data_IF_921664111126
#
_entry.id   IF_921664111126
#
_cell.length_a   1.000
_cell.length_b   1.000
_cell.length_c   1.000
_cell.angle_alpha   90.00
_cell.angle_beta   90.00
_cell.angle_gamma   90.00
#
_symmetry.space_group_name_H-M   'P 1'
#
loop_
_entity.id
_entity.type
_entity.pdbx_description
1 polymer ?
#
# COMPACT_ATOMS: atom_id res chain seq x y z
N UNK A 1 61.21 -20.79 -40.13
CA UNK A 1 62.36 -20.62 -41.16
C UNK A 1 62.47 -21.76 -41.45
N UNK A 2 62.59 -22.49 -42.58
CA UNK A 2 62.67 -22.93 -43.52
C UNK A 2 63.99 -23.78 -43.69
N UNK A 3 63.25 -25.39 -44.30
CA UNK A 3 63.64 -25.64 -45.58
C UNK A 3 63.12 -27.17 -46.02
N UNK A 4 62.11 -27.11 -46.51
CA UNK A 4 61.73 -28.38 -46.70
C UNK A 4 62.71 -28.64 -48.23
N UNK A 5 63.18 -30.12 -47.92
CA UNK A 5 63.97 -30.23 -49.61
C UNK A 5 63.03 -30.15 -50.94
N UNK A 6 63.30 -29.97 -52.50
CA UNK A 6 62.57 -30.25 -53.09
C UNK A 6 61.95 -31.44 -53.11
N UNK A 7 61.11 -31.67 -54.04
CA UNK A 7 60.54 -33.25 -54.27
C UNK A 7 61.62 -33.89 -55.16
N UNK A 8 62.12 -35.21 -54.96
CA UNK A 8 62.87 -35.92 -55.06
C UNK A 8 62.01 -36.35 -56.49
N UNK A 9 62.42 -35.73 -57.74
CA UNK A 9 62.05 -36.37 -59.11
C UNK A 9 62.49 -37.54 -58.99
N UNK A 10 62.13 -38.25 -58.38
CA UNK A 10 62.28 -40.53 -58.83
C UNK A 10 62.84 -40.10 -60.52
N UNK A 11 63.99 -40.27 -60.63
CA UNK A 11 64.36 -40.92 -62.33
C UNK A 11 63.55 -41.99 -62.83
N UNK A 12 63.00 -42.21 -64.23
CA UNK A 12 61.81 -42.21 -64.77
C UNK A 12 62.60 -44.36 -64.41
N UNK A 13 63.64 -44.30 -64.03
CA UNK A 13 64.25 -45.85 -63.65
C UNK A 13 63.27 -46.30 -62.47
N UNK A 14 63.84 -45.59 -61.11
CA UNK A 14 63.33 -45.54 -60.37
C UNK A 14 61.72 -45.66 -59.84
N UNK A 15 61.10 -44.97 -60.66
CA UNK A 15 59.15 -44.61 -60.89
C UNK A 15 58.93 -46.31 -61.16
N UNK A 16 59.48 -46.63 -62.45
CA UNK A 16 59.27 -47.98 -63.23
C UNK A 16 59.62 -49.07 -61.93
N UNK A 17 60.30 -49.46 -61.80
CA UNK A 17 60.55 -50.29 -60.70
C UNK A 17 59.62 -49.99 -59.54
N UNK A 18 59.29 -48.96 -58.88
CA UNK A 18 58.26 -49.05 -57.89
C UNK A 18 57.12 -48.97 -58.28
N UNK A 19 56.52 -48.77 -59.78
CA UNK A 19 55.60 -48.95 -60.28
C UNK A 19 55.44 -51.19 -60.49
N UNK A 20 55.82 -51.43 -60.75
CA UNK A 20 56.47 -53.17 -61.17
C UNK A 20 56.18 -53.67 -59.97
N UNK A 21 56.36 -53.00 -58.61
CA UNK A 21 56.75 -53.86 -57.58
C UNK A 21 55.10 -53.92 -57.08
N UNK A 22 54.17 -52.27 -57.33
CA UNK A 22 53.24 -52.23 -57.04
C UNK A 22 52.08 -53.01 -57.97
N UNK A 23 52.43 -53.52 -59.66
CA UNK A 23 51.84 -54.00 -60.56
C UNK A 23 52.16 -55.75 -59.52
N UNK A 24 53.26 -55.92 -59.21
CA UNK A 24 53.33 -57.17 -58.63
C UNK A 24 52.52 -57.80 -57.25
N UNK A 25 52.43 -56.63 -56.65
CA UNK A 25 51.63 -56.84 -55.17
C UNK A 25 49.67 -56.82 -55.79
N UNK A 26 49.30 -56.08 -57.08
CA UNK A 26 47.87 -55.62 -57.25
C UNK A 26 47.53 -57.18 -57.85
N UNK A 27 48.91 -57.94 -59.05
CA UNK A 27 48.58 -59.13 -59.66
C UNK A 27 48.50 -60.57 -58.54
N UNK A 28 49.33 -60.49 -57.40
CA UNK A 28 49.14 -61.57 -56.21
C UNK A 28 48.11 -61.83 -55.32
N UNK A 29 47.57 -60.03 -55.38
CA UNK A 29 45.85 -60.09 -54.83
C UNK A 29 44.89 -60.57 -54.77
N UNK A 30 45.34 -60.37 -56.51
CA UNK A 30 43.94 -60.48 -57.25
C UNK A 30 44.23 -62.56 -57.62
N UNK A 31 45.57 -63.00 -57.73
CA UNK A 31 45.53 -64.41 -57.82
C UNK A 31 44.61 -65.24 -56.47
N UNK A 32 45.29 -64.28 -55.10
CA UNK A 32 44.92 -64.87 -54.05
C UNK A 32 43.21 -64.34 -54.13
N UNK A 33 42.77 -63.76 -54.90
CA UNK A 33 41.12 -63.53 -54.69
C UNK A 33 41.07 -64.48 -55.48
N UNK A 34 40.88 -64.95 -56.96
CA UNK A 34 40.81 -65.53 -57.18
C UNK A 34 40.60 -67.16 -56.91
N UNK A 35 41.58 -67.77 -56.26
CA UNK A 35 41.88 -68.63 -55.34
C UNK A 35 40.51 -68.79 -54.55
N UNK A 36 40.42 -68.21 -54.10
CA UNK A 36 39.90 -68.27 -52.60
C UNK A 36 37.98 -68.10 -53.28
N UNK A 37 38.09 -67.42 -54.93
CA UNK A 37 36.49 -66.87 -55.05
C UNK A 37 36.44 -69.29 -55.76
N UNK A 38 37.80 -69.72 -56.15
CA UNK A 38 37.76 -71.16 -56.83
C UNK A 38 36.68 -72.15 -55.67
N UNK A 39 37.97 -71.96 -54.18
CA UNK A 39 37.24 -72.73 -53.26
C UNK A 39 35.71 -72.47 -53.18
N UNK A 40 35.32 -71.03 -52.60
CA UNK A 40 33.77 -70.82 -52.49
C UNK A 40 32.56 -71.55 -53.51
N UNK A 41 33.12 -71.11 -55.07
CA UNK A 41 32.30 -71.91 -55.96
C UNK A 41 32.32 -73.35 -55.68
N UNK A 42 33.65 -73.83 -55.71
CA UNK A 42 34.02 -75.17 -55.37
C UNK A 42 32.56 -76.49 -54.53
N UNK A 43 32.38 -75.13 -53.29
CA UNK A 43 31.88 -75.59 -51.76
C UNK A 43 30.21 -75.57 -52.59
N UNK A 44 29.22 -76.90 -51.69
CA UNK A 44 28.17 -76.89 -51.68
C UNK A 44 27.43 -76.07 -50.91
N UNK A 45 26.46 -75.41 -50.80
CA UNK A 45 25.37 -74.74 -50.12
C UNK A 45 23.92 -74.93 -50.25
N UNK A 46 23.72 -75.74 -50.80
CA UNK A 46 22.34 -76.38 -51.08
C UNK A 46 21.83 -76.64 -50.08
N UNK A 47 22.70 -77.83 -49.36
CA UNK A 47 22.43 -78.06 -47.40
C UNK A 47 21.62 -77.37 -46.72
N UNK A 48 22.52 -75.42 -47.07
CA UNK A 48 22.48 -74.86 -45.84
C UNK A 48 21.74 -73.68 -46.27
N UNK A 49 21.06 -73.45 -47.35
CA UNK A 49 20.17 -72.78 -47.56
C UNK A 49 18.99 -73.43 -47.41
N UNK A 50 18.48 -74.81 -47.70
CA UNK A 50 17.89 -75.84 -47.41
C UNK A 50 17.42 -75.36 -45.78
N UNK A 51 18.29 -75.41 -45.06
CA UNK A 51 18.12 -75.05 -43.66
C UNK A 51 17.41 -73.91 -43.70
N UNK A 52 17.71 -72.45 -44.48
CA UNK A 52 17.14 -71.20 -43.93
C UNK A 52 15.54 -71.14 -44.39
N UNK A 53 15.21 -71.96 -45.50
CA UNK A 53 14.32 -71.91 -46.23
C UNK A 53 13.50 -72.46 -44.84
N UNK A 54 13.69 -73.73 -43.98
CA UNK A 54 13.06 -74.39 -43.46
C UNK A 54 12.88 -74.02 -42.39
N UNK A 55 13.58 -72.46 -41.80
CA UNK A 55 13.07 -72.04 -40.54
C UNK A 55 12.75 -71.15 -40.52
N UNK A 56 12.45 -70.29 -42.00
CA UNK A 56 11.31 -69.29 -42.80
C UNK A 56 10.00 -69.91 -42.51
N UNK A 57 9.63 -71.04 -42.80
CA UNK A 57 8.62 -71.52 -43.34
C UNK A 57 8.19 -71.88 -41.96
N UNK A 58 8.97 -72.80 -41.00
CA UNK A 58 8.66 -72.52 -39.41
C UNK A 58 7.67 -71.54 -38.71
N UNK A 59 8.53 -70.17 -38.97
CA UNK A 59 8.40 -68.71 -38.62
C UNK A 59 6.66 -68.80 -39.62
N UNK A 60 6.15 -68.86 -40.36
CA UNK A 60 5.75 -68.72 -41.25
C UNK A 60 4.44 -69.32 -40.67
N UNK A 61 4.57 -70.44 -40.75
CA UNK A 61 3.75 -71.51 -39.68
C UNK A 61 2.96 -70.95 -38.51
N UNK A 62 4.10 -70.27 -37.45
CA UNK A 62 3.77 -69.95 -36.19
C UNK A 62 3.03 -68.92 -36.17
N UNK A 63 3.30 -67.91 -36.74
CA UNK A 63 2.80 -66.51 -37.29
C UNK A 63 1.41 -66.16 -37.53
N UNK A 64 0.88 -67.36 -38.52
CA UNK A 64 -0.62 -68.11 -39.17
C UNK A 64 -0.83 -68.90 -37.93
N UNK A 65 -0.25 -69.95 -37.20
CA UNK A 65 -1.07 -70.09 -35.86
C UNK A 65 -1.48 -69.37 -35.16
N UNK A 66 -0.72 -68.14 -35.19
CA UNK A 66 -0.61 -67.07 -34.10
C UNK A 66 -2.38 -66.32 -34.49
N UNK A 67 -2.67 -65.88 -36.00
CA UNK A 67 -3.43 -65.43 -36.02
C UNK A 67 -4.85 -65.95 -36.08
N UNK A 68 -4.98 -67.68 -36.00
CA UNK A 68 -6.13 -67.94 -35.36
C UNK A 68 -6.18 -67.84 -33.58
N UNK A 69 -5.11 -67.53 -33.30
CA UNK A 69 -5.38 -67.52 -31.83
C UNK A 69 -5.98 -65.93 -31.21
N UNK A 70 -7.39 -66.17 -30.40
CA UNK A 70 -7.68 -64.54 -30.43
C UNK A 70 -7.39 -63.66 -28.63
N UNK A 71 -5.96 -64.00 -28.50
CA UNK A 71 -5.08 -63.40 -28.33
C UNK A 71 -4.54 -61.84 -28.60
N UNK A 72 -4.73 -61.84 -30.52
CA UNK A 72 -4.70 -61.15 -31.26
C UNK A 72 -6.01 -59.96 -30.68
N UNK A 73 -6.91 -60.07 -30.17
CA UNK A 73 -7.94 -59.43 -30.21
C UNK A 73 -7.65 -58.66 -29.15
N UNK A 74 -6.64 -57.81 -29.01
CA UNK A 74 -6.61 -56.33 -28.40
C UNK A 74 -6.93 -55.41 -29.80
N UNK A 75 -8.23 -55.64 -29.99
CA UNK A 75 -8.38 -54.26 -31.45
C UNK A 75 -8.31 -52.92 -30.90
N UNK A 76 -7.78 -52.40 -31.40
CA UNK A 76 -7.45 -50.69 -31.43
C UNK A 76 -9.01 -50.08 -30.89
N UNK A 77 -9.76 -50.43 -30.92
CA UNK A 77 -11.47 -50.67 -30.60
C UNK A 77 -11.56 -50.86 -29.56
N UNK A 78 -11.19 -51.93 -28.56
CA UNK A 78 -11.83 -52.17 -27.33
C UNK A 78 -10.85 -51.14 -26.40
N UNK A 79 -9.09 -50.86 -26.62
CA UNK A 79 -8.76 -49.22 -26.47
C UNK A 79 -9.32 -48.40 -26.44
N UNK A 80 -9.64 -47.95 -27.46
CA UNK A 80 -10.32 -46.58 -27.67
C UNK A 80 -12.05 -46.42 -27.05
N UNK A 81 -12.67 -47.68 -26.84
CA UNK A 81 -13.67 -47.69 -26.02
C UNK A 81 -13.19 -47.86 -24.12
N UNK A 82 -12.14 -48.45 -24.02
CA UNK A 82 -11.74 -48.42 -22.43
C UNK A 82 -12.00 -47.19 -22.01
N UNK A 83 -10.40 -46.20 -23.41
CA UNK A 83 -10.15 -44.77 -22.72
C UNK A 83 -11.08 -43.66 -22.73
N UNK A 84 -12.20 -44.35 -23.94
CA UNK A 84 -13.49 -43.07 -23.81
C UNK A 84 -14.13 -43.66 -22.35
N UNK A 85 -14.80 -44.26 -22.30
CA UNK A 85 -15.24 -44.78 -21.03
C UNK A 85 -14.62 -44.39 -19.71
N UNK A 86 -13.10 -44.36 -19.62
CA UNK A 86 -11.98 -44.04 -18.57
C UNK A 86 -11.80 -42.48 -18.44
N UNK A 87 -12.46 -41.72 -19.71
CA UNK A 87 -12.22 -40.46 -19.77
C UNK A 87 -13.95 -40.01 -19.25
N UNK A 88 -14.98 -40.55 -19.41
CA UNK A 88 -16.24 -39.98 -19.26
C UNK A 88 -16.34 -40.13 -18.16
N UNK A 89 -16.13 -41.45 -16.28
CA UNK A 89 -15.92 -41.37 -15.10
C UNK A 89 -15.40 -40.02 -15.09
N UNK A 90 -13.73 -39.66 -15.39
CA UNK A 90 -12.68 -38.60 -15.31
C UNK A 90 -13.90 -37.39 -15.15
N UNK A 91 -14.33 -37.40 -16.15
CA UNK A 91 -15.62 -35.28 -16.77
C UNK A 91 -16.36 -35.54 -15.52
N UNK A 92 -16.98 -36.55 -15.12
CA UNK A 92 -18.46 -36.44 -14.26
C UNK A 92 -17.64 -35.96 -13.02
N UNK A 93 -16.36 -36.93 -12.11
CA UNK A 93 -15.81 -35.93 -11.08
C UNK A 93 -15.44 -34.79 -11.40
N UNK A 94 -14.19 -34.28 -11.94
CA UNK A 94 -13.78 -32.98 -12.76
C UNK A 94 -15.17 -31.53 -12.80
N UNK A 95 -16.52 -32.17 -13.22
CA UNK A 95 -17.36 -31.35 -13.14
C UNK A 95 -18.30 -30.54 -11.85
N UNK A 96 -17.92 -31.83 -11.13
CA UNK A 96 -18.63 -31.95 -9.48
C UNK A 96 -17.46 -31.17 -8.69
N UNK A 97 -16.12 -30.83 -8.84
CA UNK A 97 -15.28 -30.18 -8.18
C UNK A 97 -15.15 -28.51 -8.47
N UNK A 98 -15.52 -28.78 -10.55
CA UNK A 98 -15.13 -27.44 -10.89
C UNK A 98 -16.00 -26.77 -10.04
N UNK A 99 -17.71 -27.21 -10.16
CA UNK A 99 -19.21 -26.47 -9.95
C UNK A 99 -18.81 -25.83 -8.44
N UNK A 100 -18.05 -26.56 -7.48
CA UNK A 100 -17.99 -26.70 -6.51
C UNK A 100 -16.82 -25.34 -5.47
N UNK A 101 -15.80 -25.18 -6.87
CA UNK A 101 -14.88 -24.52 -6.59
C UNK A 101 -15.48 -23.30 -7.27
N UNK A 102 -16.34 -22.48 -8.18
CA UNK A 102 -16.83 -21.58 -8.64
C UNK A 102 -17.67 -21.65 -7.47
N UNK A 103 -18.49 -22.00 -6.64
CA UNK A 103 -19.38 -21.51 -5.69
C UNK A 103 -18.58 -21.16 -5.12
N UNK A 104 -17.29 -21.67 -4.15
CA UNK A 104 -16.47 -21.28 -3.55
C UNK A 104 -15.90 -19.98 -3.70
N UNK A 105 -15.55 -19.75 -5.17
CA UNK A 105 -15.16 -18.45 -5.43
C UNK A 105 -16.31 -17.28 -5.88
N UNK A 106 -17.18 -18.01 -6.00
CA UNK A 106 -18.47 -16.64 -5.84
C UNK A 106 -19.05 -16.15 -4.38
N UNK A 107 -18.88 -17.40 -3.40
CA UNK A 107 -18.93 -16.96 -2.17
C UNK A 107 -18.09 -16.08 -1.51
N UNK A 108 -16.27 -16.10 -1.77
CA UNK A 108 -15.44 -15.71 -1.71
C UNK A 108 -15.47 -14.28 -2.13
N UNK A 109 -16.00 -14.27 -3.52
CA UNK A 109 -16.18 -12.58 -4.24
C UNK A 109 -17.10 -11.84 -3.72
N UNK A 110 -18.48 -12.31 -3.50
CA UNK A 110 -19.15 -11.49 -2.53
C UNK A 110 -18.76 -11.57 -1.18
N UNK A 111 -17.89 -11.96 -0.30
CA UNK A 111 -17.80 -12.03 1.17
C UNK A 111 -16.70 -11.03 1.40
N UNK A 112 -15.93 -10.86 0.66
CA UNK A 112 -15.05 -9.53 0.07
C UNK A 112 -15.34 -8.40 -0.52
N UNK A 113 -16.57 -8.31 -1.42
CA UNK A 113 -16.92 -7.11 -2.62
C UNK A 113 -17.96 -6.72 -0.66
N UNK A 114 -19.16 -7.49 0.26
CA UNK A 114 -19.42 -7.26 1.72
C UNK A 114 -18.30 -6.32 2.76
N UNK A 115 -17.65 -7.11 2.75
CA UNK A 115 -16.35 -6.37 3.75
C UNK A 115 -15.92 -5.43 3.07
N UNK A 116 -15.41 -4.80 1.49
CA UNK A 116 -15.24 -3.89 1.14
C UNK A 116 -16.29 -2.93 1.41
N UNK A 117 -17.52 -3.26 0.55
CA UNK A 117 -18.76 -1.72 0.61
C UNK A 117 -18.78 -1.45 2.21
N UNK A 118 -18.77 -3.05 3.52
CA UNK A 118 -18.84 -1.83 4.94
C UNK A 118 -17.45 -1.39 4.83
N UNK A 119 -16.17 -1.75 4.49
CA UNK A 119 -15.23 -0.91 5.27
C UNK A 119 -15.42 0.37 4.84
N UNK A 120 -15.62 0.61 3.68
CA UNK A 120 -15.66 1.98 2.87
C UNK A 120 -16.87 2.62 3.35
N UNK A 121 -18.23 2.13 3.44
CA UNK A 121 -18.80 2.89 4.44
C UNK A 121 -18.77 3.28 5.77
N UNK A 122 -17.96 2.37 6.88
CA UNK A 122 -17.24 2.68 7.64
C UNK A 122 -16.65 3.65 7.67
N UNK A 123 -15.62 3.79 7.30
CA UNK A 123 -14.26 4.48 7.17
C UNK A 123 -15.15 6.24 6.90
N UNK A 124 -16.03 5.91 5.78
CA UNK A 124 -16.45 7.29 5.27
C UNK A 124 -17.18 8.05 6.28
N UNK A 125 -18.07 7.24 6.94
CA UNK A 125 -18.79 7.83 8.29
C UNK A 125 -17.95 7.98 9.31
N UNK A 126 -16.85 7.49 9.87
CA UNK A 126 -16.22 8.11 10.96
C UNK A 126 -15.19 9.32 10.44
N UNK A 127 -15.33 9.20 9.39
CA UNK A 127 -14.50 10.37 8.65
C UNK A 127 -15.07 12.10 8.90
N UNK A 128 -16.79 11.86 8.13
CA UNK A 128 -17.44 12.74 8.69
C UNK A 128 -18.11 12.97 9.87
N UNK A 129 -18.31 12.19 10.84
CA UNK A 129 -18.15 12.66 11.88
C UNK A 129 -17.37 12.99 12.95
N UNK A 130 -15.80 12.85 12.37
CA UNK A 130 -14.68 13.46 12.85
C UNK A 130 -14.90 14.75 12.52
N UNK A 131 -15.22 15.05 11.23
CA UNK A 131 -14.92 16.45 10.73
C UNK A 131 -16.36 17.81 11.08
N UNK A 132 -17.70 16.86 11.35
CA UNK A 132 -18.74 17.50 12.22
C UNK A 132 -18.27 17.81 13.53
N UNK A 133 -17.56 16.41 14.01
CA UNK A 133 -17.26 17.02 15.67
C UNK A 133 -16.19 18.32 15.99
N UNK A 134 -15.42 18.58 14.61
CA UNK A 134 -14.28 19.72 14.57
C UNK A 134 -15.02 20.60 14.59
N UNK A 135 -16.14 20.89 13.48
CA UNK A 135 -16.41 21.79 12.95
C UNK A 135 -17.56 22.20 13.81
N UNK A 136 -18.40 21.70 14.78
CA UNK A 136 -19.04 22.08 16.32
C UNK A 136 -18.26 22.40 17.05
N UNK A 137 -17.44 21.69 17.53
CA UNK A 137 -16.26 21.70 18.64
C UNK A 137 -15.74 23.40 18.23
N UNK A 138 -15.51 23.69 16.93
CA UNK A 138 -14.52 25.53 16.34
C UNK A 138 -15.53 26.14 16.52
N UNK A 139 -16.85 26.23 15.95
CA UNK A 139 -18.00 27.09 15.97
C UNK A 139 -18.28 27.04 17.60
N UNK A 140 -18.50 26.32 18.61
CA UNK A 140 -18.69 26.30 19.91
C UNK A 140 -17.78 27.25 20.67
N UNK A 141 -16.54 27.01 20.31
CA UNK A 141 -15.29 27.28 20.92
C UNK A 141 -15.29 28.72 20.51
N UNK A 142 -15.31 29.35 19.38
CA UNK A 142 -15.11 30.62 18.61
C UNK A 142 -16.35 31.66 19.47
N UNK A 143 -17.85 31.02 18.83
CA UNK A 143 -18.97 31.49 19.71
C UNK A 143 -18.83 32.18 20.86
N UNK A 144 -18.48 31.08 21.75
CA UNK A 144 -18.57 30.80 23.23
C UNK A 144 -17.94 32.21 23.60
N UNK A 145 -16.89 32.65 23.10
CA UNK A 145 -15.41 33.66 23.14
C UNK A 145 -15.97 34.65 23.15
N UNK A 146 -16.52 35.25 21.41
CA UNK A 146 -16.66 36.22 21.15
C UNK A 146 -18.46 36.66 21.00
N UNK A 147 -19.21 35.71 21.63
CA UNK A 147 -20.52 35.85 21.75
C UNK A 147 -20.63 37.10 22.76
N UNK A 148 -20.08 36.50 24.38
CA UNK A 148 -20.52 37.70 25.26
C UNK A 148 -19.79 38.58 25.44
N UNK A 149 -18.85 38.96 24.63
CA UNK A 149 -18.23 40.42 24.09
C UNK A 149 -19.38 41.27 23.18
N UNK A 150 -19.87 40.77 22.38
CA UNK A 150 -21.00 40.99 21.61
C UNK A 150 -21.70 41.47 22.09
N UNK A 151 -22.19 41.17 22.92
CA UNK A 151 -24.07 40.84 23.62
C UNK A 151 -23.90 42.26 24.89
N UNK A 152 -22.45 42.11 25.02
CA UNK A 152 -22.00 43.11 26.30
C UNK A 152 -22.64 44.74 26.27
N UNK A 153 -21.92 44.08 24.17
CA UNK A 153 -21.67 46.00 23.60
C UNK A 153 -22.83 46.17 23.23
N UNK A 154 -23.50 45.41 22.72
CA UNK A 154 -25.08 45.94 22.50
C UNK A 154 -26.32 45.61 23.25
N UNK A 155 -25.46 45.40 24.40
CA UNK A 155 -27.08 45.70 25.54
C UNK A 155 -27.09 46.98 25.97
N UNK A 156 -28.35 47.70 26.25
CA UNK A 156 -28.71 49.01 26.54
C UNK A 156 -27.92 49.41 27.75
N UNK A 157 -27.29 50.72 27.69
CA UNK A 157 -26.87 50.86 28.75
C UNK A 157 -27.15 51.31 29.65
N UNK A 158 -28.77 50.82 30.47
CA UNK A 158 -29.44 50.68 31.90
C UNK A 158 -29.30 49.75 32.26
N UNK A 159 -28.57 48.49 31.97
CA UNK A 159 -28.31 47.40 32.85
C UNK A 159 -27.16 47.00 32.93
N UNK A 160 -25.88 47.49 32.81
CA UNK A 160 -24.47 48.04 33.61
C UNK A 160 -23.95 46.54 33.16
N UNK A 161 -23.79 45.79 32.60
CA UNK A 161 -23.36 44.71 32.14
C UNK A 161 -21.99 44.67 32.27
N UNK A 162 -21.02 45.59 31.32
CA UNK A 162 -19.68 45.87 31.62
C UNK A 162 -18.86 46.30 32.83
N UNK A 163 -20.22 46.94 34.20
CA UNK A 163 -19.57 47.48 35.04
C UNK A 163 -19.84 45.96 35.77
N UNK A 164 -21.18 45.53 35.87
CA UNK A 164 -21.41 44.73 36.56
C UNK A 164 -20.41 43.56 36.60
N UNK A 165 -19.65 43.20 35.17
CA UNK A 165 -19.05 42.00 35.14
C UNK A 165 -17.83 42.23 35.25
N UNK A 166 -16.80 43.62 35.26
CA UNK A 166 -15.77 44.03 35.81
C UNK A 166 -15.59 44.06 37.31
N UNK A 167 -17.33 44.05 38.16
CA UNK A 167 -17.20 44.13 39.22
C UNK A 167 -17.18 42.65 39.82
N UNK A 168 -17.88 41.90 39.08
CA UNK A 168 -17.45 40.20 39.51
C UNK A 168 -16.18 39.32 39.17
N UNK A 169 -15.73 40.06 37.76
CA UNK A 169 -14.26 39.49 37.68
C UNK A 169 -13.48 39.65 39.15
N UNK A 170 -13.21 41.10 39.55
CA UNK A 170 -12.65 41.57 40.71
C UNK A 170 -13.13 40.94 41.75
N UNK A 171 -14.02 40.21 41.88
CA UNK A 171 -14.78 39.66 43.46
C UNK A 171 -15.03 40.93 44.07
N UNK A 172 -15.65 41.99 43.63
CA UNK A 172 -16.12 43.32 44.30
C UNK A 172 -16.97 43.92 44.01
N UNK A 173 -17.38 44.81 45.27
CA UNK A 173 -18.38 46.00 44.90
C UNK A 173 -18.07 46.46 43.68
N UNK A 174 -19.41 47.01 42.90
CA UNK A 174 -19.37 48.02 41.99
C UNK A 174 -17.77 49.27 42.05
N UNK A 175 -18.54 49.87 43.28
CA UNK A 175 -17.37 50.98 43.99
C UNK A 175 -16.11 50.62 44.30
N UNK A 176 -15.63 49.32 45.31
CA UNK A 176 -14.51 48.93 45.13
C UNK A 176 -13.70 48.22 44.20
N UNK A 177 -14.32 48.11 43.11
CA UNK A 177 -14.17 47.24 41.62
C UNK A 177 -13.50 48.56 41.08
N UNK A 178 -14.19 49.95 41.40
CA UNK A 178 -14.03 50.89 40.13
C UNK A 178 -12.85 51.76 41.20
N UNK A 179 -12.36 52.05 42.22
CA UNK A 179 -11.51 52.17 43.16
C UNK A 179 -10.26 51.45 42.52
N UNK A 180 -10.12 50.29 43.00
CA UNK A 180 -9.53 48.93 42.50
C UNK A 180 -9.02 49.73 41.37
N UNK A 181 -9.31 49.31 39.94
CA UNK A 181 -8.63 50.11 38.58
C UNK A 181 -8.40 50.99 38.56
N UNK A 182 -8.67 52.33 39.25
CA UNK A 182 -8.11 53.50 40.00
C UNK A 182 -6.99 53.32 40.22
N UNK A 183 -6.94 52.80 41.45
CA UNK A 183 -5.57 52.58 41.90
C UNK A 183 -4.51 51.85 41.24
N UNK A 184 -4.47 50.99 40.40
CA UNK A 184 -3.70 50.16 39.34
C UNK A 184 -3.65 51.11 38.00
N UNK A 185 -4.80 51.64 37.55
CA UNK A 185 -4.13 52.34 36.18
C UNK A 185 -3.40 53.43 36.41
N UNK A 186 -3.18 54.05 37.45
CA UNK A 186 -2.97 55.63 38.01
C UNK A 186 -2.92 55.97 39.11
N UNK A 187 -1.65 55.22 39.91
CA UNK A 187 -1.26 55.28 41.42
C UNK A 187 -1.08 56.59 41.93
N UNK A 188 -0.70 57.65 41.37
CA UNK A 188 -0.28 59.36 41.42
C UNK A 188 -1.46 59.77 40.99
N UNK A 189 -2.06 59.76 39.92
CA UNK A 189 -3.50 60.16 40.60
C UNK A 189 -4.87 59.78 41.14
N UNK A 190 -4.50 58.69 41.77
CA UNK A 190 -5.38 57.96 42.92
C UNK A 190 -5.23 58.50 44.08
N UNK A 191 -3.71 58.67 44.74
CA UNK A 191 -3.65 59.44 45.64
C UNK A 191 -3.96 60.71 45.26
N UNK A 192 -4.09 61.84 44.74
CA UNK A 192 -4.54 63.09 44.15
C UNK A 192 -5.91 62.94 44.31
N UNK A 193 -6.42 62.04 43.79
CA UNK A 193 -7.67 62.11 44.05
C UNK A 193 -8.46 61.48 45.61
N UNK A 194 -8.01 60.66 45.90
CA UNK A 194 -8.36 60.11 47.86
C UNK A 194 -7.76 60.92 48.43
N UNK A 195 -6.45 61.93 48.33
CA UNK A 195 -6.73 63.17 49.20
C UNK A 195 -7.55 64.30 48.73
N UNK A 196 -8.05 64.91 48.26
CA UNK A 196 -9.33 65.28 47.42
C UNK A 196 -10.62 65.08 47.90
N UNK A 197 -10.59 63.75 48.13
CA UNK A 197 -11.86 63.37 48.85
C UNK A 197 -11.75 63.33 50.07
N UNK A 198 -11.01 62.80 50.86
CA UNK A 198 -10.56 63.24 52.34
C UNK A 198 -10.67 64.89 52.57
N UNK A 199 -10.45 65.70 51.78
CA UNK A 199 -10.88 67.08 52.24
C UNK A 199 -12.09 66.79 52.13
N UNK A 200 -12.69 66.69 51.28
CA UNK A 200 -13.88 66.79 51.00
C UNK A 200 -15.18 66.14 51.94
N UNK A 201 -14.72 65.08 52.20
CA UNK A 201 -15.51 64.27 53.51
C UNK A 201 -14.97 65.09 55.01
N UNK A 202 -14.08 65.74 55.30
CA UNK A 202 -13.36 66.41 56.14
C UNK A 202 -14.27 67.64 56.22
N UNK A 203 -15.01 68.78 55.42
CA UNK A 203 -15.41 69.78 54.58
C UNK A 203 -17.01 69.93 54.22
N UNK A 204 -17.41 68.90 54.53
CA UNK A 204 -18.82 67.92 53.57
C UNK A 204 -20.02 69.19 53.93
N UNK A 205 -20.12 69.43 55.27
CA UNK A 205 -21.37 70.78 55.66
C UNK A 205 -20.63 71.99 55.48
N UNK A 206 -19.33 72.31 55.31
CA UNK A 206 -19.47 73.54 55.22
C UNK A 206 -19.71 73.30 53.48
N UNK A 207 -18.91 73.08 52.32
CA UNK A 207 -19.17 72.74 51.02
C UNK A 207 -20.67 72.44 50.97
N UNK A 208 -21.57 71.30 51.78
CA UNK A 208 -22.54 71.76 51.24
C UNK A 208 -23.40 73.24 51.57
N UNK A 209 -23.20 73.92 52.97
CA UNK A 209 -23.60 75.45 53.34
C UNK A 209 -23.17 76.09 52.05
N UNK A 210 -21.99 76.14 51.50
CA UNK A 210 -21.48 76.58 50.62
C UNK A 210 -22.51 77.09 48.99
N UNK A 211 -22.63 75.72 48.58
CA UNK A 211 -23.17 75.03 46.95
C UNK A 211 -24.90 75.72 47.29
N UNK A 212 -25.23 75.30 48.47
CA UNK A 212 -26.44 76.10 48.87
C UNK A 212 -26.64 77.68 48.89
N UNK A 213 -25.78 78.50 49.29
CA UNK A 213 -25.64 79.75 49.27
C UNK A 213 -25.78 80.09 47.60
N UNK A 214 -24.20 79.32 46.79
CA UNK A 214 -24.01 79.75 45.50
C UNK A 214 -25.50 79.16 44.97
N UNK A 215 -26.26 78.19 44.85
CA UNK A 215 -27.10 77.98 44.13
C UNK A 215 -28.12 79.36 44.40
N UNK A 216 -28.74 79.65 45.68
CA UNK A 216 -29.12 80.64 45.93
C UNK A 216 -29.01 81.97 44.90
N UNK A 217 -27.50 82.26 44.94
CA UNK A 217 -27.01 83.73 44.59
C UNK A 217 -26.93 83.85 43.03
N UNK A 218 -27.28 81.92 42.78
CA UNK A 218 -26.97 81.87 40.86
C UNK A 218 -25.16 82.33 40.72
N UNK A 219 -24.15 82.50 41.46
CA UNK A 219 -23.01 83.03 41.34
C UNK A 219 -21.70 82.27 42.05
N UNK A 220 -20.50 82.00 42.12
CA UNK A 220 -19.65 81.92 42.38
C UNK A 220 -19.52 82.63 43.30
N UNK A 221 -19.14 81.69 45.12
CA UNK A 221 -19.03 82.07 45.80
C UNK A 221 -17.48 82.09 47.07
N UNK A 222 -17.06 82.50 47.87
CA UNK A 222 -15.97 82.02 48.62
C UNK A 222 -16.90 81.01 49.18
N UNK A 223 -15.60 79.99 49.78
CA UNK A 223 -16.22 78.91 50.78
C UNK A 223 -14.62 78.72 51.55
N UNK A 224 -15.12 78.75 52.90
CA UNK A 224 -13.56 78.79 53.67
C UNK A 224 -13.47 76.91 53.98
N UNK A 225 -12.25 76.19 53.59
CA UNK A 225 -12.22 74.76 53.91
C UNK A 225 -10.82 74.47 54.69
N UNK A 226 -11.13 73.68 55.72
CA UNK A 226 -9.99 72.94 56.38
C UNK A 226 -9.34 72.15 55.55
N UNK A 227 -7.82 72.28 55.75
CA UNK A 227 -7.00 71.31 54.85
C UNK A 227 -6.12 70.62 56.22
N UNK A 228 -6.34 69.38 55.96
CA UNK A 228 -5.60 67.78 56.38
C UNK A 228 -4.22 67.69 55.92
N UNK A 229 -3.01 68.01 56.40
CA UNK A 229 -2.03 67.26 55.65
C UNK A 229 -1.80 65.59 55.58
N UNK A 230 -1.51 64.89 54.63
CA UNK A 230 -1.78 63.80 54.78
C UNK A 230 -0.40 63.00 55.31
N UNK A 231 0.79 63.92 55.72
CA UNK A 231 1.92 63.07 55.92
C UNK A 231 2.02 62.30 57.25
N UNK A 232 2.71 61.05 57.40
CA UNK A 232 2.55 60.23 57.96
C UNK A 232 3.60 60.58 59.18
N UNK A 233 3.33 60.27 60.36
CA UNK A 233 4.09 60.44 61.24
C UNK A 233 5.92 59.98 60.92
N UNK A 234 6.93 60.44 60.72
CA UNK A 234 8.00 60.12 60.01
C UNK A 234 8.64 58.93 61.46
#
# INVERSE_FOLDING_TARGET
MTHEPPPETLSADQAFDAMGLRLAGLTASVDGFAARQQELLARDYSPELGRIHDRCDAIGNEIAAMKDRPAVALSPQLIADQIRAAGNSVREEDHQTWRSAQQRLEAAARAITEVTASAQSAQQQKFWLIVVAIIATTIGAFGGLTLPAIIAHSAPDNWHWPEKRAAGMLQRSGWEAGQRMLQVADPEGWKVWADAARISEVNREALDGCTKRAAKKRKAVPCTIKIISSSPPG
#
